data_IF_721495367322
#
_entry.id   IF_721495367322
#
_cell.length_a   1.000
_cell.length_b   1.000
_cell.length_c   1.000
_cell.angle_alpha   90.00
_cell.angle_beta   90.00
_cell.angle_gamma   90.00
#
_symmetry.space_group_name_H-M   'P 1'
#
loop_
_entity.id
_entity.type
_entity.pdbx_description
1 polymer ?
#
# COMPACT_ATOMS: atom_id res chain seq x y z
N UNK A 1 -38.64 -37.88 12.36
CA UNK A 1 -38.11 -37.02 12.43
C UNK A 1 -36.17 -37.46 12.14
N UNK A 2 -36.24 -37.72 10.73
CA UNK A 2 -34.94 -38.18 10.04
C UNK A 2 -33.86 -36.62 10.69
N UNK A 3 -32.53 -37.28 11.17
CA UNK A 3 -31.32 -36.15 11.38
C UNK A 3 -30.66 -36.65 10.02
N UNK A 4 -30.52 -36.06 9.33
CA UNK A 4 -29.69 -36.52 8.24
C UNK A 4 -28.18 -35.85 8.45
N UNK A 5 -27.31 -36.56 8.42
CA UNK A 5 -25.46 -35.78 8.59
C UNK A 5 -25.27 -34.79 7.69
N UNK A 6 -24.90 -33.77 8.14
CA UNK A 6 -24.34 -32.80 7.67
C UNK A 6 -22.91 -33.19 7.74
N UNK A 7 -22.63 -33.30 5.77
CA UNK A 7 -20.86 -33.74 5.95
C UNK A 7 -20.59 -32.64 6.10
N UNK A 8 -19.37 -32.39 6.84
CA UNK A 8 -18.25 -31.08 6.78
C UNK A 8 -18.27 -30.66 5.62
N UNK A 9 -18.62 -29.52 5.38
CA UNK A 9 -17.94 -28.99 3.88
C UNK A 9 -16.22 -28.79 3.83
N UNK A 10 -15.75 -29.42 2.38
CA UNK A 10 -14.51 -29.01 2.29
C UNK A 10 -13.91 -28.08 2.60
N UNK A 11 -12.78 -27.61 3.39
CA UNK A 11 -12.04 -26.27 3.66
C UNK A 11 -11.52 -25.82 2.05
N UNK A 12 -11.90 -26.50 0.86
CA UNK A 12 -11.68 -26.09 -0.18
C UNK A 12 -12.76 -25.52 -0.71
N UNK A 13 -13.97 -25.81 -0.66
CA UNK A 13 -15.13 -25.24 -0.88
C UNK A 13 -15.40 -24.06 0.16
N UNK A 14 -15.13 -24.18 1.66
CA UNK A 14 -15.30 -22.42 1.77
C UNK A 14 -14.92 -21.28 2.22
N UNK A 15 -13.54 -21.35 0.90
CA UNK A 15 -12.72 -20.49 0.21
C UNK A 15 -13.63 -20.49 -0.69
N UNK A 16 -14.25 -20.00 -1.69
CA UNK A 16 -14.81 -19.32 -3.26
C UNK A 16 -13.52 -19.44 -4.09
N UNK A 17 -13.78 -19.60 -5.08
CA UNK A 17 -12.50 -18.91 -6.24
C UNK A 17 -12.30 -17.62 -6.08
N UNK A 18 -11.05 -17.20 -5.68
CA UNK A 18 -10.56 -16.41 -5.27
C UNK A 18 -10.60 -15.39 -6.31
N UNK A 19 -11.21 -14.03 -6.47
CA UNK A 19 -11.71 -13.37 -7.52
C UNK A 19 -9.83 -12.33 -7.68
N UNK A 20 -8.46 -12.90 -7.05
CA UNK A 20 -7.35 -11.78 -6.85
C UNK A 20 -7.36 -11.66 -8.11
N UNK A 21 -7.95 -11.96 -9.14
CA UNK A 21 -7.34 -11.81 -10.73
C UNK A 21 -8.16 -10.27 -10.93
N UNK A 22 -9.06 -9.54 -10.81
CA UNK A 22 -10.16 -8.75 -10.93
C UNK A 22 -9.30 -7.47 -10.54
N UNK A 23 -8.56 -7.38 -9.56
CA UNK A 23 -7.59 -6.31 -9.02
C UNK A 23 -6.74 -5.85 -10.13
N UNK A 24 -6.89 -4.24 -11.20
CA UNK A 24 -5.95 -3.82 -11.31
C UNK A 24 -4.50 -3.16 -10.61
N UNK A 25 -3.79 -5.00 -10.60
CA UNK A 25 -2.63 -4.78 -9.55
C UNK A 25 -1.54 -3.71 -10.26
N UNK A 26 -0.93 -2.70 -9.93
CA UNK A 26 -0.10 -1.66 -10.22
C UNK A 26 1.63 -2.43 -10.42
N UNK A 27 1.73 -2.01 -11.68
CA UNK A 27 3.49 -2.59 -12.12
C UNK A 27 4.22 -2.29 -11.60
N UNK A 28 5.31 -2.53 -10.61
CA UNK A 28 6.11 -1.95 -9.82
C UNK A 28 7.20 -0.80 -10.31
N UNK A 29 7.06 -0.58 -11.53
CA UNK A 29 6.91 0.85 -12.13
C UNK A 29 5.81 1.47 -11.60
N UNK A 30 4.51 1.55 -12.04
CA UNK A 30 3.33 2.49 -11.81
C UNK A 30 3.45 2.95 -10.37
N UNK A 31 3.77 1.76 -9.20
CA UNK A 31 3.77 2.03 -7.68
C UNK A 31 4.19 2.89 -7.83
N UNK A 32 5.76 2.77 -8.01
CA UNK A 32 7.27 3.48 -8.04
C UNK A 32 6.57 5.13 -8.32
N UNK A 33 6.53 4.90 -9.58
CA UNK A 33 6.34 6.63 -9.88
C UNK A 33 4.71 6.92 -8.82
N UNK A 34 3.93 6.87 -8.64
CA UNK A 34 2.70 6.68 -7.53
C UNK A 34 3.71 6.90 -6.45
N UNK A 35 4.60 6.82 -5.74
CA UNK A 35 4.75 6.68 -4.64
C UNK A 35 6.17 8.30 -4.77
N UNK A 36 6.74 8.41 -5.89
CA UNK A 36 7.20 9.86 -6.34
C UNK A 36 6.47 11.07 -6.10
N UNK A 37 5.11 10.62 -6.81
CA UNK A 37 4.05 11.93 -6.86
C UNK A 37 3.96 12.22 -5.49
N UNK A 38 3.39 11.11 -4.41
CA UNK A 38 2.87 11.28 -3.59
C UNK A 38 4.16 11.81 -1.96
N UNK A 39 5.15 11.66 -2.75
CA UNK A 39 6.46 12.45 -1.62
C UNK A 39 6.72 13.60 -2.37
N UNK A 40 6.35 13.75 -3.58
CA UNK A 40 6.15 15.75 -3.95
C UNK A 40 5.31 16.30 -3.09
N UNK A 41 4.37 15.31 -3.30
CA UNK A 41 2.82 16.66 -2.56
C UNK A 41 3.21 16.63 -1.14
N UNK A 42 3.39 15.57 -0.27
CA UNK A 42 3.69 15.34 0.90
C UNK A 42 5.04 16.81 1.33
N UNK A 43 6.02 16.66 0.14
CA UNK A 43 6.96 17.90 0.60
C UNK A 43 6.41 19.19 0.67
N UNK A 44 5.81 19.89 -0.42
CA UNK A 44 4.71 20.69 -1.43
C UNK A 44 3.94 20.97 0.40
N UNK A 45 2.44 20.35 0.46
CA UNK A 45 2.38 20.37 2.02
C UNK A 45 3.01 20.38 2.72
N UNK A 46 4.05 20.18 3.43
CA UNK A 46 4.80 20.89 4.56
C UNK A 46 5.74 21.97 4.20
N UNK A 47 5.86 22.20 3.46
CA UNK A 47 6.56 23.35 2.80
C UNK A 47 5.75 24.17 3.44
N UNK A 48 4.10 24.36 2.91
CA UNK A 48 2.91 25.11 2.73
C UNK A 48 2.55 25.24 4.48
N UNK A 49 2.12 24.23 4.83
CA UNK A 49 2.00 24.26 6.61
C UNK A 49 3.27 24.87 7.15
N UNK A 50 4.75 25.15 6.84
CA UNK A 50 5.46 25.66 7.58
C UNK A 50 5.49 26.84 7.58
N UNK A 51 4.99 27.54 6.29
CA UNK A 51 4.95 29.25 5.96
C UNK A 51 3.79 29.67 6.72
N UNK A 52 2.63 28.86 6.35
CA UNK A 52 1.26 29.13 7.10
C UNK A 52 1.26 29.03 9.01
N UNK A 53 2.56 28.66 9.73
CA UNK A 53 2.00 28.36 10.69
C UNK A 53 1.06 27.51 11.47
N UNK A 54 0.58 26.57 10.88
CA UNK A 54 -0.59 25.25 11.49
C UNK A 54 0.62 24.41 11.49
N UNK A 55 0.98 24.44 13.47
CA UNK A 55 1.21 23.22 13.26
C UNK A 55 1.20 22.23 14.49
N UNK A 56 0.24 22.12 14.25
CA UNK A 56 -1.05 20.73 14.50
C UNK A 56 -0.82 19.48 13.83
N UNK A 57 -0.67 19.32 12.30
CA UNK A 57 -0.85 18.88 11.95
C UNK A 57 0.88 18.49 11.14
N UNK A 58 1.83 19.23 11.07
CA UNK A 58 2.93 19.22 10.45
C UNK A 58 3.75 17.86 10.88
N UNK A 59 4.13 17.53 12.16
CA UNK A 59 4.45 16.41 12.95
C UNK A 59 4.07 15.05 11.91
N UNK A 60 2.79 15.11 12.04
CA UNK A 60 2.20 13.94 11.33
C UNK A 60 2.59 14.08 9.78
N UNK A 61 2.36 15.11 9.46
CA UNK A 61 3.04 14.98 7.47
C UNK A 61 4.13 14.65 7.60
N UNK A 62 5.58 15.25 8.54
CA UNK A 62 6.53 14.95 8.60
C UNK A 62 6.68 13.19 8.77
N UNK A 63 6.41 12.33 9.77
CA UNK A 63 5.77 11.21 9.78
C UNK A 63 5.99 10.25 8.51
N UNK A 64 4.45 10.52 7.90
CA UNK A 64 3.97 10.18 6.68
C UNK A 64 5.71 10.30 5.83
N UNK A 65 5.46 11.53 5.32
CA UNK A 65 6.72 11.88 3.92
C UNK A 65 8.17 10.71 4.85
N UNK A 66 8.67 10.51 5.58
CA UNK A 66 9.85 9.66 5.99
C UNK A 66 9.48 8.37 5.72
N UNK A 67 8.10 7.77 6.32
CA UNK A 67 7.13 6.29 5.73
C UNK A 67 7.02 6.27 4.35
N UNK A 68 7.21 6.86 3.53
CA UNK A 68 6.73 6.96 2.20
C UNK A 68 8.49 6.70 1.23
N UNK A 69 9.35 8.10 1.80
CA UNK A 69 10.36 8.11 1.20
C UNK A 69 10.89 6.13 2.00
N UNK A 70 11.01 5.69 3.12
CA UNK A 70 11.02 4.41 3.14
C UNK A 70 11.11 3.59 2.36
N UNK A 71 9.51 3.52 2.04
CA UNK A 71 9.09 2.55 1.32
C UNK A 71 9.34 2.69 -0.02
N UNK A 72 9.72 4.03 -0.75
CA UNK A 72 10.46 3.90 -2.11
C UNK A 72 11.69 3.28 -2.20
N UNK A 73 12.41 4.18 -1.14
CA UNK A 73 13.92 2.86 -1.29
C UNK A 73 13.66 1.49 -1.40
N UNK A 74 13.44 1.08 -0.32
CA UNK A 74 12.87 -0.32 -0.35
C UNK A 74 12.58 -0.92 -1.55
N UNK A 75 11.60 -0.33 -2.58
CA UNK A 75 11.18 -0.87 -3.47
C UNK A 75 12.23 -0.72 -4.40
N UNK A 76 12.81 0.26 -4.70
CA UNK A 76 14.13 0.59 -5.75
C UNK A 76 15.09 -0.17 -5.52
N UNK A 77 15.70 -0.37 -4.06
CA UNK A 77 16.67 -1.54 -3.89
C UNK A 77 16.09 -2.79 -4.09
N UNK A 78 15.29 -3.30 -3.59
CA UNK A 78 14.73 -4.39 -4.42
C UNK A 78 14.61 -4.97 -5.67
N UNK A 79 14.42 -3.90 -6.53
CA UNK A 79 14.51 -3.80 -8.04
C UNK A 79 15.71 -3.96 -8.56
N UNK A 80 16.79 -3.21 -7.80
CA UNK A 80 17.96 -3.71 -7.78
C UNK A 80 18.65 -4.94 -7.71
N UNK A 81 18.38 -5.32 -6.40
CA UNK A 81 19.35 -6.94 -6.37
C UNK A 81 18.04 -7.61 -7.00
N UNK A 82 17.01 -7.54 -7.81
CA UNK A 82 16.06 -8.80 -7.98
C UNK A 82 17.02 -9.63 -9.31
N UNK A 83 17.28 -10.70 -9.49
CA UNK A 83 17.85 -11.35 -10.13
C UNK A 83 17.44 -11.31 -11.84
N UNK A 84 18.36 -10.99 -12.97
CA UNK A 84 17.88 -10.65 -13.97
C UNK A 84 17.72 -12.40 -15.03
#
# INVERSE_FOLDING_TARGET
MTHQPVEPVPPEAMLGESDWDDEDLLTITEATTRLDDEIALARKRIAEAEQGGIGSTLAADRKRLEQLIRANERIKAAQVNAPR
#
